data_IF_466817672033
#
_entry.id   IF_466817672033
#
_cell.length_a   1.000
_cell.length_b   1.000
_cell.length_c   1.000
_cell.angle_alpha   90.00
_cell.angle_beta   90.00
_cell.angle_gamma   90.00
#
_symmetry.space_group_name_H-M   'P 1'
#
loop_
_entity.id
_entity.type
_entity.pdbx_description
1 polymer ?
#
# COMPACT_ATOMS: atom_id res chain seq x y z
N UNK A 1 -1.07 -5.18 -28.82
CA UNK A 1 -1.21 -3.81 -28.61
C UNK A 1 -2.01 -3.56 -29.79
N UNK A 2 -2.99 -3.12 -29.84
CA UNK A 2 -3.70 -2.04 -30.57
C UNK A 2 -3.62 -1.00 -31.26
N UNK A 3 -3.06 -0.60 -32.31
CA UNK A 3 -2.79 0.86 -32.71
C UNK A 3 -4.19 1.07 -33.33
N UNK A 4 -4.96 2.24 -33.15
CA UNK A 4 -6.23 2.42 -33.24
C UNK A 4 -5.72 4.39 -34.24
N UNK A 5 -5.90 4.48 -35.03
CA UNK A 5 -5.20 5.73 -35.72
C UNK A 5 -6.61 6.58 -36.43
N UNK A 6 -7.12 7.51 -35.05
CA UNK A 6 -7.37 8.79 -35.57
C UNK A 6 -7.40 9.63 -36.18
N UNK A 7 -8.23 10.84 -36.73
CA UNK A 7 -7.62 11.64 -37.84
C UNK A 7 -6.48 12.66 -37.32
N UNK A 8 -6.14 12.85 -36.10
CA UNK A 8 -5.49 13.78 -35.29
C UNK A 8 -4.52 13.10 -34.15
N UNK A 9 -4.72 12.16 -33.88
CA UNK A 9 -4.39 11.08 -32.46
C UNK A 9 -4.07 9.57 -32.74
N UNK A 10 -2.52 9.50 -32.27
CA UNK A 10 -2.44 7.94 -32.27
C UNK A 10 -2.74 7.56 -30.32
N UNK A 11 -3.84 7.00 -31.00
CA UNK A 11 -4.52 6.13 -29.42
C UNK A 11 -3.44 4.71 -29.82
N UNK A 12 -3.36 3.90 -28.55
CA UNK A 12 -2.85 2.88 -28.09
C UNK A 12 -4.20 2.13 -27.31
N UNK A 13 -4.37 0.89 -27.97
CA UNK A 13 -5.25 -0.09 -26.75
C UNK A 13 -4.23 -1.04 -26.12
N UNK A 14 -3.68 -1.02 -25.10
CA UNK A 14 -2.91 -1.75 -24.45
C UNK A 14 -3.66 -2.60 -22.93
N UNK A 15 -3.51 -3.66 -23.12
CA UNK A 15 -4.00 -4.58 -22.28
C UNK A 15 -2.93 -4.93 -21.07
N UNK A 16 -3.17 -4.54 -19.66
CA UNK A 16 -2.18 -4.81 -18.86
C UNK A 16 -2.75 -5.64 -17.55
N UNK A 17 -2.37 -6.36 -17.45
CA UNK A 17 -2.90 -7.55 -16.28
C UNK A 17 -2.66 -6.73 -14.85
N UNK A 18 -3.00 -6.25 -13.95
CA UNK A 18 -3.08 -5.73 -12.80
C UNK A 18 -1.88 -6.48 -11.61
N UNK A 19 -2.53 -7.44 -11.87
CA UNK A 19 -1.35 -8.51 -10.86
C UNK A 19 0.50 -8.98 -11.41
N UNK A 20 0.36 -8.56 -12.65
CA UNK A 20 1.67 -8.89 -13.07
C UNK A 20 2.41 -7.59 -13.10
N UNK A 21 4.05 -8.04 -12.84
CA UNK A 21 5.04 -6.91 -13.05
C UNK A 21 5.63 -6.78 -14.47
N UNK A 22 5.75 -5.42 -14.57
CA UNK A 22 6.36 -5.14 -15.94
C UNK A 22 7.59 -4.51 -15.89
N UNK A 23 8.73 -4.57 -16.66
CA UNK A 23 10.03 -4.06 -16.66
C UNK A 23 10.14 -2.18 -17.25
N UNK A 24 9.88 -1.35 -16.41
CA UNK A 24 9.71 -0.13 -17.09
C UNK A 24 11.40 0.06 -17.38
N UNK A 25 11.63 0.15 -18.41
CA UNK A 25 12.61 0.65 -19.16
C UNK A 25 13.17 2.10 -19.66
N UNK A 26 14.02 2.74 -18.87
CA UNK A 26 14.24 4.42 -19.26
C UNK A 26 15.66 3.96 -19.87
N UNK A 27 15.42 4.61 -21.55
CA UNK A 27 15.84 4.69 -22.23
C UNK A 27 17.60 5.76 -21.71
N UNK A 28 17.67 6.66 -20.76
CA UNK A 28 18.18 7.79 -21.25
C UNK A 28 18.98 7.58 -19.46
N UNK A 29 18.13 7.09 -18.56
CA UNK A 29 19.16 6.72 -17.15
C UNK A 29 18.89 4.95 -16.65
N UNK A 30 19.40 4.37 -16.87
CA UNK A 30 19.77 3.14 -16.34
C UNK A 30 19.22 2.66 -15.13
N UNK A 31 19.22 3.37 -14.54
CA UNK A 31 19.36 3.43 -12.76
C UNK A 31 17.93 3.70 -12.69
N UNK A 32 17.03 4.55 -13.42
CA UNK A 32 15.39 4.70 -13.26
C UNK A 32 15.07 3.34 -13.61
N UNK A 33 15.63 2.22 -13.95
CA UNK A 33 15.17 0.98 -14.63
C UNK A 33 14.73 0.52 -13.71
N UNK A 34 13.06 -0.05 -13.96
CA UNK A 34 12.17 -0.74 -12.07
C UNK A 34 11.17 -1.59 -12.74
N UNK A 35 10.98 -2.84 -12.10
CA UNK A 35 9.74 -3.81 -11.72
C UNK A 35 8.78 -2.79 -11.36
N UNK A 36 7.30 -2.52 -12.16
CA UNK A 36 6.00 -1.99 -12.06
C UNK A 36 5.24 -3.47 -11.61
N UNK A 37 3.73 -2.75 -10.53
CA UNK A 37 2.90 -4.05 -10.64
C UNK A 37 1.98 -3.27 -12.00
N UNK A 38 1.15 -4.02 -12.84
CA UNK A 38 0.81 -3.51 -13.80
C UNK A 38 -0.58 -2.64 -13.29
N UNK A 39 -1.53 -3.00 -12.34
CA UNK A 39 -2.26 -1.89 -11.46
C UNK A 39 -1.60 -0.12 -11.28
N UNK A 40 -0.23 -0.28 -10.92
CA UNK A 40 0.50 0.92 -10.89
C UNK A 40 0.72 1.55 -11.86
N UNK A 41 0.93 0.47 -13.29
CA UNK A 41 1.27 1.24 -14.37
C UNK A 41 -0.04 1.82 -15.20
N UNK A 42 -1.13 0.49 -15.26
CA UNK A 42 -2.36 1.17 -15.71
C UNK A 42 -2.58 2.98 -15.17
N UNK A 43 -2.48 3.02 -13.44
CA UNK A 43 -2.95 4.11 -12.92
C UNK A 43 -1.61 5.59 -13.32
N UNK A 44 -0.48 4.96 -13.75
CA UNK A 44 0.50 6.15 -14.20
C UNK A 44 -0.17 6.57 -15.69
N UNK A 45 -0.51 5.46 -16.97
CA UNK A 45 -0.86 5.52 -18.36
C UNK A 45 -2.14 6.24 -18.21
N UNK A 46 -3.46 5.86 -17.28
CA UNK A 46 -4.53 6.53 -17.69
C UNK A 46 -4.76 7.97 -17.32
N UNK A 47 -3.19 8.60 -17.33
CA UNK A 47 -3.63 10.21 -16.11
C UNK A 47 -4.54 10.25 -15.09
N UNK A 48 -4.52 9.02 -14.41
CA UNK A 48 -5.66 9.22 -13.05
C UNK A 48 -3.99 9.17 -11.98
N UNK A 49 -3.82 10.38 -12.65
CA UNK A 49 -2.47 11.39 -11.43
C UNK A 49 -2.49 11.49 -10.17
N UNK A 50 -3.65 10.95 -9.82
CA UNK A 50 -3.55 10.62 -8.44
C UNK A 50 -2.92 10.74 -7.73
N UNK A 51 -1.11 10.96 -7.50
CA UNK A 51 -0.36 10.51 -7.20
C UNK A 51 0.15 9.36 -7.23
N UNK A 52 1.25 9.52 -7.62
CA UNK A 52 2.24 8.22 -8.45
C UNK A 52 2.47 7.49 -7.38
N UNK A 53 2.53 6.38 -7.06
CA UNK A 53 2.74 5.93 -5.99
C UNK A 53 4.10 5.68 -5.30
N UNK A 54 4.10 6.37 -4.69
CA UNK A 54 5.09 5.84 -3.25
C UNK A 54 5.82 4.46 -2.99
N UNK A 55 7.05 4.26 -3.43
CA UNK A 55 7.35 2.64 -3.11
C UNK A 55 6.48 2.60 -1.60
N UNK A 56 5.84 1.51 -1.48
CA UNK A 56 5.46 1.07 -0.39
C UNK A 56 6.51 0.86 0.78
N UNK A 57 6.67 1.45 1.65
CA UNK A 57 7.97 1.38 2.74
C UNK A 57 7.01 -0.08 3.59
N UNK A 58 7.87 -0.90 3.37
CA UNK A 58 8.10 -2.42 4.37
C UNK A 58 7.71 -1.47 5.65
N UNK A 59 7.04 -2.39 6.80
CA UNK A 59 6.73 -2.74 7.95
C UNK A 59 8.52 -2.11 8.77
N UNK A 60 9.44 -3.16 7.96
CA UNK A 60 11.03 -2.89 8.52
C UNK A 60 11.29 -1.76 8.16
N UNK A 61 11.09 -1.42 7.07
CA UNK A 61 11.49 -0.45 6.53
C UNK A 61 11.47 1.32 7.49
N UNK A 62 10.21 0.92 8.09
CA UNK A 62 9.52 1.99 9.17
C UNK A 62 10.12 1.71 10.49
N UNK A 63 9.94 0.69 10.71
CA UNK A 63 10.67 0.23 12.19
C UNK A 63 11.96 0.89 12.13
N UNK A 64 13.10 0.41 10.79
CA UNK A 64 14.10 1.76 10.33
C UNK A 64 14.41 3.02 10.63
N UNK A 65 13.31 2.94 9.71
CA UNK A 65 13.24 4.88 9.91
C UNK A 65 12.72 5.52 11.37
N UNK A 66 12.03 5.11 12.12
CA UNK A 66 11.56 5.36 13.32
C UNK A 66 12.53 5.15 14.50
N UNK A 67 13.29 4.17 14.23
CA UNK A 67 14.90 3.83 14.99
C UNK A 67 15.77 4.69 14.89
N UNK A 68 16.28 5.29 13.16
CA UNK A 68 17.40 6.23 12.66
C UNK A 68 16.70 7.97 13.76
N UNK A 69 14.80 7.93 13.53
CA UNK A 69 14.39 9.24 14.22
C UNK A 69 15.26 9.40 15.67
N UNK A 70 14.69 8.34 16.50
CA UNK A 70 15.07 7.98 18.10
C UNK A 70 16.45 8.55 18.02
N UNK A 71 17.36 7.76 17.22
CA UNK A 71 18.08 8.19 17.63
C UNK A 71 18.77 9.86 17.30
N UNK A 72 18.44 10.48 16.17
CA UNK A 72 18.71 11.66 16.04
C UNK A 72 18.18 12.42 16.90
N UNK A 73 16.94 12.67 17.45
CA UNK A 73 16.64 12.83 18.37
C UNK A 73 17.03 12.89 19.99
N UNK A 74 17.70 11.73 20.20
CA UNK A 74 17.98 11.88 21.60
C UNK A 74 19.60 12.42 21.19
N UNK A 75 20.55 12.20 19.81
CA UNK A 75 22.02 13.12 20.04
C UNK A 75 21.49 14.29 19.63
N UNK A 76 20.08 15.32 19.26
CA UNK A 76 20.13 16.59 19.05
C UNK A 76 19.72 17.53 20.24
N UNK A 77 19.59 16.32 21.26
CA UNK A 77 19.35 16.78 22.67
C UNK A 77 17.88 18.27 22.84
N UNK A 78 16.48 17.68 22.94
CA UNK A 78 15.64 17.98 23.86
C UNK A 78 14.81 19.05 22.81
N UNK A 79 14.56 18.72 21.73
CA UNK A 79 13.20 19.62 20.67
C UNK A 79 12.43 18.97 20.77
N UNK A 80 11.84 18.96 22.08
CA UNK A 80 10.78 18.51 22.21
C UNK A 80 9.56 18.29 21.24
N UNK A 81 9.28 19.35 20.13
CA UNK A 81 8.45 19.32 19.34
C UNK A 81 8.99 18.49 18.12
N UNK A 82 9.78 17.99 18.25
CA UNK A 82 10.40 16.55 17.49
C UNK A 82 9.82 15.40 17.70
N UNK A 83 9.83 15.24 19.19
CA UNK A 83 9.62 14.10 19.66
C UNK A 83 7.85 13.79 19.80
N UNK A 84 7.39 15.00 19.63
CA UNK A 84 5.95 15.37 19.57
C UNK A 84 5.07 14.73 17.89
N UNK A 85 6.34 15.19 17.33
CA UNK A 85 6.04 15.11 15.86
C UNK A 85 5.97 13.14 15.46
N UNK A 86 6.97 12.85 15.93
CA UNK A 86 7.19 11.47 16.03
C UNK A 86 6.30 10.94 16.30
N UNK A 87 5.80 10.82 17.57
CA UNK A 87 5.11 10.43 18.51
C UNK A 87 3.43 10.68 17.43
N UNK A 88 3.06 11.37 17.37
CA UNK A 88 1.73 11.60 16.01
C UNK A 88 1.85 10.82 14.87
N UNK A 89 3.02 10.65 13.97
CA UNK A 89 3.51 9.56 12.88
C UNK A 89 3.19 8.36 13.46
N UNK A 90 3.84 8.00 14.25
CA UNK A 90 3.88 6.68 14.94
C UNK A 90 2.55 6.24 15.36
N UNK A 91 1.74 6.80 15.92
CA UNK A 91 0.38 6.63 16.14
C UNK A 91 -0.20 6.17 14.95
N UNK A 92 0.01 7.39 14.12
CA UNK A 92 -1.13 7.59 12.85
C UNK A 92 -0.96 5.93 11.86
N UNK A 93 0.50 5.67 11.87
CA UNK A 93 0.80 4.28 11.40
C UNK A 93 0.11 3.83 11.81
N UNK A 94 0.07 3.32 13.54
CA UNK A 94 0.09 1.98 14.18
C UNK A 94 -1.77 1.98 13.96
N UNK A 95 -2.66 2.92 13.74
CA UNK A 95 -4.09 2.97 13.55
C UNK A 95 -4.48 2.56 12.25
N UNK A 96 -3.81 3.34 11.77
CA UNK A 96 -4.07 2.52 10.08
C UNK A 96 -3.28 1.13 9.39
N UNK A 97 -2.29 0.90 10.61
CA UNK A 97 -2.09 -0.72 10.04
C UNK A 97 -2.64 -1.33 10.79
N UNK A 98 -3.65 -1.30 11.90
CA UNK A 98 -4.78 -1.95 12.84
C UNK A 98 -6.00 -1.78 11.87
N UNK A 99 -6.14 -0.86 11.20
CA UNK A 99 -7.88 -1.07 10.13
C UNK A 99 -7.11 -1.51 9.19
N UNK A 100 -6.32 -1.83 8.28
CA UNK A 100 -5.70 -2.34 7.55
C UNK A 100 -5.56 -4.11 7.98
N UNK A 101 -5.45 -4.54 8.73
CA UNK A 101 -5.56 -5.62 9.26
C UNK A 101 -6.86 -6.04 9.61
N UNK A 102 -7.68 -5.38 10.06
CA UNK A 102 -9.29 -5.38 10.47
C UNK A 102 -9.81 -5.73 9.17
N UNK A 103 -9.63 -4.91 7.72
CA UNK A 103 -10.33 -5.12 6.67
C UNK A 103 -10.10 -6.00 5.91
N UNK A 104 -8.23 -6.99 5.39
CA UNK A 104 -7.87 -7.93 5.31
C UNK A 104 -8.62 -9.24 5.96
N UNK A 105 -8.52 -9.34 7.18
CA UNK A 105 -9.42 -10.45 7.56
C UNK A 105 -10.40 -10.58 7.09
N UNK A 106 -11.37 -8.68 7.39
CA UNK A 106 -13.10 -9.09 6.83
C UNK A 106 -13.27 -9.65 5.41
N UNK A 107 -11.97 -9.14 4.64
CA UNK A 107 -12.33 -9.96 2.76
C UNK A 107 -11.58 -11.48 3.46
N UNK A 108 -10.97 -11.84 4.03
CA UNK A 108 -10.30 -12.71 3.90
C UNK A 108 -11.85 -13.89 4.16
N UNK A 109 -12.69 -13.49 5.20
CA UNK A 109 -14.11 -14.53 5.96
C UNK A 109 -14.62 -13.78 4.80
N UNK A 110 -15.16 -13.33 3.87
CA UNK A 110 -15.64 -13.13 2.70
C UNK A 110 -15.82 -14.00 1.74
N UNK A 111 -14.41 -13.93 1.14
CA UNK A 111 -13.42 -14.93 0.28
C UNK A 111 -14.26 -16.29 0.54
N UNK A 112 -13.55 -16.56 2.04
CA UNK A 112 -13.96 -18.36 2.61
C UNK A 112 -15.43 -18.25 2.27
N UNK A 113 -16.32 -17.46 2.92
CA UNK A 113 -17.98 -17.42 2.36
C UNK A 113 -18.20 -17.92 1.62
N UNK A 114 -17.36 -16.43 0.17
CA UNK A 114 -17.94 -17.64 -1.39
C UNK A 114 -17.19 -18.45 -1.47
N UNK A 115 -16.28 -18.75 -1.75
CA UNK A 115 -15.45 -20.25 -2.11
C UNK A 115 -16.27 -21.31 -1.41
N UNK A 116 -16.92 -21.47 0.18
CA UNK A 116 -17.87 -22.33 0.12
C UNK A 116 -19.07 -22.32 -0.06
N UNK A 117 -19.53 -21.64 -0.87
CA UNK A 117 -20.85 -20.81 -1.37
C UNK A 117 -20.66 -21.61 -2.75
N UNK A 118 -19.86 -21.59 -3.42
CA UNK A 118 -19.16 -21.91 -4.97
C UNK A 118 -18.75 -23.86 -4.91
N UNK A 119 -18.39 -24.12 -3.83
CA UNK A 119 -18.44 -25.03 -3.43
C UNK A 119 -19.34 -26.08 -3.03
N UNK A 120 -20.37 -25.56 -2.18
CA UNK A 120 -21.78 -26.00 -2.21
C UNK A 120 -22.14 -26.60 -3.55
N UNK A 121 -21.99 -25.85 -4.72
CA UNK A 121 -22.89 -26.12 -6.02
C UNK A 121 -21.77 -27.08 -6.98
N UNK A 122 -20.63 -27.68 -6.85
CA UNK A 122 -19.75 -27.99 -7.56
C UNK A 122 -20.49 -29.36 -7.57
N UNK A 123 -20.19 -30.28 -8.72
CA UNK A 123 -20.28 -31.73 -9.11
C UNK A 123 -19.39 -32.58 -8.40
N UNK A 124 -18.20 -32.10 -7.66
CA UNK A 124 -17.72 -32.56 -6.85
C UNK A 124 -18.56 -33.11 -5.73
N UNK A 125 -18.72 -34.59 -5.21
CA UNK A 125 -19.02 -34.85 -3.70
C UNK A 125 -18.71 -34.86 -2.93
N UNK A 126 -17.32 -35.06 -2.88
CA UNK A 126 -15.96 -35.04 -1.91
C UNK A 126 -16.16 -33.35 -1.58
N UNK A 127 -15.96 -32.37 -2.68
CA UNK A 127 -16.21 -30.94 -2.21
C UNK A 127 -17.43 -30.35 -1.83
N UNK A 128 -18.29 -30.95 -1.97
CA UNK A 128 -19.56 -30.20 -1.58
C UNK A 128 -20.28 -30.70 -0.05
N UNK A 129 -19.64 -32.30 0.16
CA UNK A 129 -19.65 -32.66 1.38
C UNK A 129 -19.12 -31.60 2.33
N UNK A 130 -17.25 -31.36 2.01
CA UNK A 130 -16.40 -30.56 2.67
C UNK A 130 -17.43 -28.97 3.17
N UNK A 131 -17.51 -28.48 2.24
CA UNK A 131 -18.24 -27.27 1.78
C UNK A 131 -20.03 -26.72 2.59
N UNK A 132 -20.24 -27.91 2.82
CA UNK A 132 -21.49 -28.41 3.63
C UNK A 132 -21.24 -28.41 5.57
N UNK A 133 -19.75 -28.81 5.47
CA UNK A 133 -19.89 -29.02 6.87
C UNK A 133 -19.06 -27.29 7.05
N UNK A 134 -18.41 -26.81 6.47
CA UNK A 134 -18.06 -25.37 6.34
C UNK A 134 -19.21 -24.29 6.63
N UNK A 135 -20.18 -24.48 5.47
CA UNK A 135 -21.40 -23.89 5.67
C UNK A 135 -21.72 -23.95 6.93
N UNK A 136 -22.10 -24.83 7.73
CA UNK A 136 -22.63 -25.56 8.80
C UNK A 136 -22.04 -24.39 10.11
N UNK A 137 -20.34 -24.90 9.74
CA UNK A 137 -19.37 -24.03 10.64
C UNK A 137 -19.58 -22.68 11.23
N UNK A 138 -19.74 -22.03 9.35
CA UNK A 138 -19.91 -20.83 9.54
C UNK A 138 -21.14 -20.07 9.85
N UNK A 139 -22.40 -20.84 10.63
CA UNK A 139 -24.02 -20.13 11.14
C UNK A 139 -23.92 -19.59 9.42
N UNK A 140 -23.99 -19.92 7.92
CA UNK A 140 -24.36 -19.29 7.09
C UNK A 140 -25.21 -19.79 7.05
N UNK A 141 -26.39 -18.54 6.13
CA UNK A 141 -28.13 -18.95 6.08
C UNK A 141 -27.79 -18.58 4.18
N UNK A 142 -28.57 -19.69 3.84
CA UNK A 142 -28.56 -20.14 2.33
C UNK A 142 -29.32 -18.76 1.56
N UNK A 143 -29.74 -18.00 2.33
CA UNK A 143 -30.14 -16.74 1.65
C UNK A 143 -29.53 -15.66 1.59
N UNK A 144 -28.35 -15.90 1.90
CA UNK A 144 -27.49 -14.85 1.54
C UNK A 144 -26.22 -15.08 -0.10
N UNK A 145 -27.07 -14.14 -1.03
CA UNK A 145 -26.47 -14.25 -2.31
C UNK A 145 -25.20 -13.95 -2.63
N UNK A 146 -24.49 -15.06 -3.30
CA UNK A 146 -22.80 -14.44 -3.38
C UNK A 146 -22.85 -13.40 -4.34
N UNK A 147 -23.96 -12.62 -5.35
CA UNK A 147 -24.11 -11.31 -5.53
C UNK A 147 -23.70 -10.48 -4.35
N UNK A 148 -24.37 -10.67 -3.14
CA UNK A 148 -24.47 -9.50 -1.99
C UNK A 148 -22.84 -9.46 -1.44
N UNK A 149 -22.51 -10.57 -1.26
CA UNK A 149 -21.04 -11.17 -0.61
C UNK A 149 -20.12 -10.46 -1.92
N UNK A 150 -19.63 -10.59 -3.15
CA UNK A 150 -19.30 -10.22 -4.00
C UNK A 150 -19.41 -8.61 -3.84
N UNK A 151 -20.27 -7.96 -4.02
CA UNK A 151 -20.55 -6.79 -3.65
C UNK A 151 -19.68 -6.04 -2.36
N UNK A 152 -20.09 -6.70 -0.84
CA UNK A 152 -19.13 -6.47 0.12
C UNK A 152 -18.15 -6.59 0.16
N UNK A 153 -17.41 -7.67 -0.99
CA UNK A 153 -16.19 -8.07 -0.79
C UNK A 153 -15.74 -6.67 -1.85
N UNK A 154 -16.18 -6.29 -3.10
CA UNK A 154 -15.98 -4.83 -3.55
C UNK A 154 -15.57 -3.73 -2.69
N UNK A 155 -16.96 -3.41 -1.89
CA UNK A 155 -16.56 -2.77 -1.02
C UNK A 155 -15.25 -2.42 0.23
N UNK A 156 -15.12 -3.36 0.53
CA UNK A 156 -14.37 -3.47 1.50
C UNK A 156 -12.64 -3.66 0.76
N UNK A 157 -12.50 -4.03 -0.65
CA UNK A 157 -11.59 -3.54 -1.44
C UNK A 157 -11.01 -2.43 -1.36
N UNK A 158 -12.32 -0.95 -1.88
CA UNK A 158 -12.10 -0.02 -2.14
C UNK A 158 -11.67 0.80 -0.61
N UNK A 159 -12.15 0.22 0.54
CA UNK A 159 -12.00 0.61 1.88
C UNK A 159 -10.67 0.48 2.35
N UNK A 160 -9.85 -0.95 1.69
CA UNK A 160 -8.60 -1.01 2.14
C UNK A 160 -7.60 -0.43 0.79
N UNK A 161 -7.97 0.01 -0.25
CA UNK A 161 -7.68 0.68 -0.86
C UNK A 161 -7.31 2.30 -0.70
N UNK A 162 -8.12 3.06 0.14
CA UNK A 162 -8.06 3.91 0.13
C UNK A 162 -7.25 3.82 1.83
N UNK A 163 -7.16 3.05 2.90
CA UNK A 163 -6.54 3.07 4.07
C UNK A 163 -5.31 2.87 3.84
N UNK A 164 -4.72 1.96 2.49
CA UNK A 164 -3.77 2.38 1.80
C UNK A 164 -2.98 3.85 1.30
N UNK A 165 -3.76 4.45 0.82
CA UNK A 165 -3.20 5.61 0.21
C UNK A 165 -3.00 6.54 1.49
N UNK A 166 -3.63 6.36 2.36
CA UNK A 166 -3.64 6.77 4.15
C UNK A 166 -2.14 6.77 4.39
N UNK A 167 -1.81 5.60 4.34
CA UNK A 167 -0.27 5.11 5.05
C UNK A 167 0.00 5.31 3.71
N UNK A 168 0.39 5.93 2.44
CA UNK A 168 1.36 5.91 2.05
C UNK A 168 1.30 7.88 2.16
N UNK A 169 0.27 8.42 2.02
CA UNK A 169 0.62 9.56 2.81
C UNK A 169 1.72 10.25 3.62
N UNK A 170 1.17 9.42 5.07
CA UNK A 170 2.10 9.19 6.28
C UNK A 170 3.58 9.07 6.08
N UNK A 171 3.83 7.89 5.30
CA UNK A 171 5.07 6.98 5.36
C UNK A 171 5.64 8.46 4.32
N UNK A 172 5.29 9.30 3.53
CA UNK A 172 5.67 10.76 2.79
C UNK A 172 5.93 11.70 3.90
N UNK A 173 5.30 11.58 4.75
CA UNK A 173 5.60 12.79 5.87
C UNK A 173 6.44 12.17 6.89
N UNK A 174 6.67 10.94 7.10
CA UNK A 174 7.53 10.79 7.85
C UNK A 174 9.10 10.86 6.92
N UNK A 175 9.52 10.47 5.86
CA UNK A 175 10.45 10.35 5.11
C UNK A 175 10.87 12.11 4.89
N UNK A 176 9.77 12.82 4.40
CA UNK A 176 10.38 14.44 4.45
C UNK A 176 10.68 14.83 6.00
N UNK A 177 10.04 14.03 6.72
CA UNK A 177 10.88 14.48 8.73
C UNK A 177 12.08 14.33 8.51
N UNK A 178 12.41 12.70 8.74
CA UNK A 178 13.92 12.53 8.59
C UNK A 178 14.74 12.79 7.67
N UNK A 179 14.26 13.38 6.41
CA UNK A 179 14.91 14.26 5.70
C UNK A 179 15.61 15.58 6.11
N UNK A 180 14.70 16.51 7.17
CA UNK A 180 14.47 17.67 7.41
C UNK A 180 15.46 17.48 8.69
N UNK A 181 15.15 16.39 9.35
CA UNK A 181 16.24 16.21 11.06
C UNK A 181 17.62 16.16 9.99
N UNK A 182 17.83 15.10 9.42
CA UNK A 182 19.00 15.01 8.46
C UNK A 182 19.42 16.23 8.01
N UNK A 183 19.20 16.76 7.38
CA UNK A 183 19.49 18.44 6.68
C UNK A 183 19.87 19.11 7.80
N UNK A 184 19.14 19.17 9.16
CA UNK A 184 19.48 20.22 10.34
C UNK A 184 20.47 19.65 11.14
N UNK A 185 20.83 18.29 11.25
CA UNK A 185 22.00 17.60 11.72
C UNK A 185 23.34 18.10 11.32
N UNK A 186 23.32 18.01 9.32
CA UNK A 186 24.28 18.38 8.72
C UNK A 186 24.54 19.59 9.16
N UNK A 187 23.69 20.38 9.06
CA UNK A 187 23.94 22.12 9.29
C UNK A 187 24.75 22.59 10.93
N UNK A 188 24.32 21.65 11.91
CA UNK A 188 24.49 22.00 13.35
C UNK A 188 25.97 21.52 13.07
N UNK A 189 26.50 20.16 12.49
CA UNK A 189 27.82 19.57 12.56
C UNK A 189 29.01 20.54 11.89
N UNK A 190 28.34 20.88 10.37
CA UNK A 190 29.04 22.48 9.93
C UNK A 190 29.58 23.44 11.29
N UNK A 191 28.35 23.80 11.75
CA UNK A 191 28.81 24.92 12.30
C UNK A 191 30.10 24.48 13.65
N UNK A 192 29.84 23.36 14.44
CA UNK A 192 31.01 22.81 15.15
C UNK A 192 32.01 22.50 14.43
N UNK A 193 32.17 22.11 13.21
CA UNK A 193 33.40 22.08 13.02
C UNK A 193 34.51 23.44 12.26
N UNK A 194 33.05 24.55 11.84
CA UNK A 194 33.88 26.00 11.67
C UNK A 194 34.13 25.98 12.80
N UNK A 195 33.27 25.93 13.97
CA UNK A 195 34.09 26.78 15.38
C UNK A 195 35.11 26.02 15.94
N UNK A 196 35.56 25.12 15.43
CA UNK A 196 36.47 24.43 16.19
C UNK A 196 38.08 24.45 15.12
N UNK A 197 37.66 25.14 14.10
CA UNK A 197 38.95 25.62 12.91
C UNK A 197 39.27 27.16 13.02
N UNK A 198 38.29 27.75 13.94
CA UNK A 198 38.98 29.32 14.31
C UNK A 198 39.38 29.34 16.00
#
# INVERSE_FOLDING_TARGET
>A
MDIMEEENHKKYKVYIRETSSYFVYNKENMDNNCFIKGRTLIRQLSNDSQKLPYRRPTLKSLQEKISEINLMIELSNTNKQYQEIKDELVLEIAEIDMKLEETQEKIATLNKMAEVLINLKSEDEIGRKLAKYDFDQMNMTESIMLDRLNTDILKLQQELSNEINKYEEIARRLDLFVKIINTNKFTVLKFHENALLE
#
